data_IF_532352117700
#
_entry.id   IF_532352117700
#
_cell.length_a   1.000
_cell.length_b   1.000
_cell.length_c   1.000
_cell.angle_alpha   90.00
_cell.angle_beta   90.00
_cell.angle_gamma   90.00
#
_symmetry.space_group_name_H-M   'P 1'
#
loop_
_entity.id
_entity.type
_entity.pdbx_description
1 polymer ?
#
# COMPACT_ATOMS: atom_id res chain seq x y z
N UNK A 1 -5.67 11.24 19.30
CA UNK A 1 -5.98 9.81 19.45
C UNK A 1 -5.82 9.07 17.87
N UNK A 2 -4.89 8.47 17.60
CA UNK A 2 -5.13 7.92 16.05
C UNK A 2 -6.24 7.10 15.58
N UNK A 3 -6.32 7.57 14.87
CA UNK A 3 -8.08 7.09 13.80
C UNK A 3 -7.91 5.79 13.13
N UNK A 4 -8.21 4.70 13.62
CA UNK A 4 -8.10 2.98 13.10
C UNK A 4 -8.93 3.01 11.54
N UNK A 5 -8.57 2.75 10.42
CA UNK A 5 -9.57 2.17 9.37
C UNK A 5 -9.41 1.08 9.21
N UNK A 6 -10.77 0.47 8.58
CA UNK A 6 -10.77 -0.86 8.60
C UNK A 6 -9.97 -1.38 7.94
N UNK A 7 -9.55 -2.24 7.96
CA UNK A 7 -8.30 -3.28 7.29
C UNK A 7 -9.05 -3.69 6.22
N UNK A 8 -10.51 -4.22 5.68
CA UNK A 8 -11.36 -4.71 5.22
C UNK A 8 -12.05 -3.51 4.01
N UNK A 9 -11.87 -2.64 3.97
CA UNK A 9 -12.45 -2.14 2.71
C UNK A 9 -11.21 -1.17 2.35
N UNK A 10 -10.77 -1.59 1.30
CA UNK A 10 -9.74 -1.01 0.54
C UNK A 10 -10.18 0.58 -0.31
N UNK A 11 -11.62 0.27 -0.25
CA UNK A 11 -11.86 1.71 -1.21
C UNK A 11 -11.67 2.44 -0.31
N UNK A 12 -11.39 2.71 1.06
CA UNK A 12 -10.59 3.91 1.85
C UNK A 12 -9.74 4.33 1.35
N UNK A 13 -8.69 3.44 0.68
CA UNK A 13 -7.66 3.93 0.56
C UNK A 13 -7.25 4.74 -1.26
N UNK A 14 -7.86 5.45 -1.29
CA UNK A 14 -7.70 6.18 -3.20
C UNK A 14 -6.25 6.64 -3.59
N UNK A 15 -5.67 6.90 -2.27
CA UNK A 15 -4.14 7.43 -3.03
C UNK A 15 -3.35 6.04 -3.61
N UNK A 16 -3.55 4.78 -2.51
CA UNK A 16 -2.75 3.72 -2.82
C UNK A 16 -3.16 3.03 -4.53
N UNK A 17 -4.28 3.14 -4.59
CA UNK A 17 -4.57 2.73 -6.16
C UNK A 17 -3.93 3.57 -6.76
N UNK A 18 -4.49 4.79 -6.70
CA UNK A 18 -3.78 6.08 -7.45
C UNK A 18 -1.94 5.64 -8.26
N UNK A 19 -1.14 5.25 -7.06
CA UNK A 19 -0.09 4.70 -7.26
C UNK A 19 0.03 4.34 -8.72
N UNK A 20 -1.05 3.38 -9.27
CA UNK A 20 -1.23 2.11 -10.37
C UNK A 20 -2.08 2.98 -11.56
N UNK A 21 -2.09 4.40 -11.22
CA UNK A 21 -3.17 4.74 -12.60
C UNK A 21 -2.67 4.30 -13.99
N UNK A 22 -3.53 4.01 -14.57
CA UNK A 22 -3.16 3.60 -16.06
C UNK A 22 -3.30 2.01 -16.45
N UNK A 23 -3.29 1.41 -15.38
CA UNK A 23 -3.44 -0.11 -14.92
C UNK A 23 -4.70 -0.84 -14.91
N UNK A 24 -5.40 0.22 -14.93
CA UNK A 24 -6.32 -0.24 -14.28
C UNK A 24 -8.17 0.06 -15.17
N UNK A 25 -8.72 -0.32 -15.71
CA UNK A 25 -10.05 0.52 -16.23
C UNK A 25 -11.68 0.62 -15.13
N UNK A 26 -12.41 1.30 -15.63
CA UNK A 26 -13.43 1.21 -14.22
C UNK A 26 -14.06 -0.19 -13.51
N UNK A 27 -14.11 -1.10 -14.82
CA UNK A 27 -14.43 -2.98 -14.84
C UNK A 27 -13.40 -3.34 -13.69
N UNK A 28 -11.98 -3.11 -14.02
CA UNK A 28 -11.17 -4.03 -13.02
C UNK A 28 -10.92 -3.47 -11.68
N UNK A 29 -11.69 -2.47 -11.68
CA UNK A 29 -11.06 -1.28 -10.73
C UNK A 29 -11.03 -1.95 -9.08
N UNK A 30 -11.89 -2.33 -8.60
CA UNK A 30 -12.39 -3.05 -7.88
C UNK A 30 -11.35 -4.57 -7.34
N UNK A 31 -11.76 -5.20 -7.89
CA UNK A 31 -10.81 -6.24 -8.54
C UNK A 31 -9.47 -5.99 -7.98
N UNK A 32 -8.43 -4.80 -8.77
CA UNK A 32 -7.32 -4.90 -8.45
C UNK A 32 -6.85 -3.72 -7.25
N UNK A 33 -7.69 -3.41 -6.53
CA UNK A 33 -8.29 -2.75 -5.00
C UNK A 33 -7.55 -3.95 -4.15
N UNK A 34 -8.88 -4.96 -4.33
CA UNK A 34 -8.50 -6.29 -3.48
C UNK A 34 -7.36 -6.83 -3.82
N UNK A 35 -6.61 -7.11 -5.03
CA UNK A 35 -5.37 -7.67 -5.40
C UNK A 35 -4.55 -7.03 -4.55
N UNK A 36 -4.47 -5.50 -4.35
CA UNK A 36 -3.36 -4.77 -3.61
C UNK A 36 -3.66 -5.06 -2.46
N UNK A 37 -4.95 -4.58 -1.82
CA UNK A 37 -4.96 -4.83 -0.23
C UNK A 37 -4.48 -6.63 0.18
N UNK A 38 -4.19 -7.52 -0.42
CA UNK A 38 -4.04 -9.12 -0.37
C UNK A 38 -2.83 -9.16 -0.44
N UNK A 39 -2.08 -8.82 -1.50
CA UNK A 39 -0.95 -8.74 -1.96
C UNK A 39 0.12 -7.74 -0.47
N UNK A 40 -0.34 -6.80 0.11
CA UNK A 40 0.72 -5.83 1.04
C UNK A 40 -0.06 -7.08 2.23
N UNK A 41 -0.88 -7.79 2.45
CA UNK A 41 -0.80 -8.34 3.47
C UNK A 41 0.16 -9.94 4.03
N UNK A 42 0.24 -10.12 2.27
CA UNK A 42 1.10 -11.77 2.23
C UNK A 42 1.74 -11.47 1.20
N UNK A 43 2.47 -10.82 0.54
CA UNK A 43 3.72 -10.75 -0.49
C UNK A 43 4.59 -9.95 -0.18
N UNK A 44 4.61 -8.58 0.82
CA UNK A 44 5.53 -8.22 1.80
C UNK A 44 6.15 -8.57 2.58
N UNK A 45 7.82 -8.03 2.76
CA UNK A 45 8.24 -8.29 3.79
C UNK A 45 7.34 -7.65 4.92
N UNK A 46 7.39 -8.39 6.60
CA UNK A 46 6.84 -7.75 7.44
C UNK A 46 6.94 -6.36 8.03
N UNK A 47 8.34 -5.44 7.43
CA UNK A 47 8.69 -4.60 7.56
C UNK A 47 7.75 -3.70 6.68
N UNK A 48 7.75 -4.24 5.47
CA UNK A 48 7.35 -3.38 4.16
C UNK A 48 5.66 -3.17 4.52
N UNK A 49 5.15 -4.37 5.05
CA UNK A 49 3.69 -4.79 5.08
C UNK A 49 3.82 -3.62 6.31
N UNK A 50 4.49 -3.24 7.27
CA UNK A 50 3.99 -2.47 8.28
C UNK A 50 3.97 -1.51 8.23
N UNK A 51 4.69 -0.97 7.54
CA UNK A 51 4.92 0.69 6.55
C UNK A 51 3.59 0.90 5.51
N UNK A 52 3.71 -0.06 4.97
CA UNK A 52 2.43 0.11 3.82
C UNK A 52 1.00 0.41 4.73
N UNK A 53 1.31 -0.58 5.59
CA UNK A 53 -0.89 -0.81 6.68
C UNK A 53 -0.34 0.74 7.20
N UNK A 54 0.29 1.12 8.22
CA UNK A 54 0.34 2.90 8.94
C UNK A 54 0.41 3.85 7.78
N UNK A 55 0.85 3.82 6.62
CA UNK A 55 0.84 4.73 5.91
C UNK A 55 -0.41 4.43 4.63
N UNK A 56 -1.02 3.74 4.50
CA UNK A 56 -2.12 3.51 3.45
C UNK A 56 -3.41 2.90 4.38
N UNK A 57 -3.35 2.09 5.51
CA UNK A 57 -4.75 1.65 6.05
C UNK A 57 -4.91 2.79 6.94
N UNK A 58 -3.62 3.43 8.06
CA UNK A 58 -4.28 3.78 9.11
C UNK A 58 -4.16 5.84 8.53
N UNK A 59 -3.95 5.86 7.58
CA UNK A 59 -3.82 7.19 6.94
C UNK A 59 -2.71 8.21 7.38
N UNK A 60 -1.43 7.26 8.29
CA UNK A 60 0.22 8.16 8.86
C UNK A 60 0.65 8.91 7.86
N UNK A 61 0.82 10.07 7.84
CA UNK A 61 2.33 10.56 6.91
C UNK A 61 3.16 10.44 7.32
N UNK A 62 4.45 10.31 6.34
CA UNK A 62 5.98 9.81 6.06
C UNK A 62 6.28 9.50 7.56
N UNK A 63 6.47 11.35 7.76
CA UNK A 63 6.81 11.40 9.02
C UNK A 63 6.34 11.12 10.64
N UNK A 64 4.53 10.20 10.63
CA UNK A 64 4.08 10.17 11.55
C UNK A 64 4.79 8.74 11.93
N UNK A 65 4.85 7.65 10.84
CA UNK A 65 4.90 6.56 10.58
C UNK A 65 6.26 6.48 10.78
N UNK A 66 7.75 7.86 10.08
CA UNK A 66 9.05 7.41 11.06
C UNK A 66 8.95 7.27 12.18
N UNK A 67 7.95 8.40 13.10
CA UNK A 67 8.13 8.40 14.61
C UNK A 67 7.37 7.21 15.35
N UNK A 68 6.62 6.44 14.58
CA UNK A 68 5.84 5.45 15.24
C UNK A 68 6.95 4.35 15.13
N UNK A 69 7.75 3.92 14.23
CA UNK A 69 8.56 2.84 13.89
C UNK A 69 10.06 3.33 14.79
N UNK A 70 9.54 4.70 14.85
CA UNK A 70 11.38 5.52 15.85
C UNK A 70 12.73 4.80 14.54
N UNK A 71 12.08 4.97 13.02
CA UNK A 71 13.24 5.30 11.89
C UNK A 71 13.28 6.70 11.27
N UNK A 72 13.74 6.59 10.63
CA UNK A 72 14.48 8.14 9.84
C UNK A 72 13.02 8.28 8.59
N UNK A 73 12.57 9.36 8.23
CA UNK A 73 11.60 9.65 7.01
C UNK A 73 12.40 8.93 5.55
N UNK A 74 13.20 8.86 5.74
CA UNK A 74 13.99 8.40 4.15
C UNK A 74 14.25 6.85 4.02
N UNK A 75 14.08 6.43 5.67
CA UNK A 75 13.61 4.72 5.45
C UNK A 75 12.48 4.52 5.33
N UNK A 76 11.39 5.29 6.01
CA UNK A 76 9.70 5.21 5.74
C UNK A 76 10.03 5.23 3.83
N UNK A 77 10.37 6.06 3.47
CA UNK A 77 10.12 6.59 1.86
C UNK A 77 10.86 5.33 0.90
N UNK A 78 12.12 5.15 1.50
CA UNK A 78 12.71 4.24 0.51
C UNK A 78 11.77 2.91 1.28
N UNK A 79 11.69 2.37 1.51
CA UNK A 79 10.51 1.33 1.91
C UNK A 79 9.16 1.25 1.45
N UNK A 80 8.54 2.65 1.57
CA UNK A 80 7.50 2.73 0.53
C UNK A 80 7.53 2.43 -0.78
N UNK A 81 8.98 3.01 -1.51
CA UNK A 81 9.30 2.72 -2.63
C UNK A 81 9.83 1.28 -3.14
N UNK A 82 9.95 1.00 -2.44
CA UNK A 82 10.44 -0.74 -2.70
C UNK A 82 9.09 -1.37 -2.93
N UNK A 83 8.02 -1.60 -1.25
CA UNK A 83 6.72 -1.96 -1.44
C UNK A 83 6.12 -1.89 -2.83
N UNK A 84 6.28 -0.65 -3.30
CA UNK A 84 5.36 -0.25 -4.41
C UNK A 84 5.90 -1.07 -5.33
N UNK A 85 7.31 -1.05 -5.84
CA UNK A 85 7.87 -1.31 -6.72
C UNK A 85 7.40 -2.91 -6.82
N UNK A 86 7.65 -3.52 -5.71
CA UNK A 86 6.80 -5.09 -5.78
C UNK A 86 5.51 -5.43 -5.84
N UNK A 87 4.40 -4.55 -5.05
CA UNK A 87 3.05 -4.63 -5.74
C UNK A 87 3.21 -4.52 -7.54
N UNK A 88 3.76 -3.28 -8.21
CA UNK A 88 3.80 -3.41 -9.52
C UNK A 88 3.92 -4.56 -10.05
N UNK A 89 5.22 -5.28 -9.72
CA UNK A 89 5.72 -6.63 -10.43
C UNK A 89 4.80 -7.66 -10.41
N UNK A 90 4.00 -7.59 -9.02
CA UNK A 90 3.02 -9.22 -8.97
C UNK A 90 2.11 -8.49 -9.47
N UNK A 91 1.07 -7.17 -10.00
CA UNK A 91 0.35 -6.51 -10.90
C UNK A 91 0.44 -7.13 -12.16
N UNK A 92 2.00 -6.92 -12.64
CA UNK A 92 2.27 -7.61 -14.10
C UNK A 92 1.83 -8.56 -14.45
N UNK A 93 2.43 -9.42 -13.46
CA UNK A 93 2.58 -11.28 -13.54
C UNK A 93 1.07 -11.56 -13.67
N UNK A 94 -0.21 -11.26 -11.82
CA UNK A 94 -1.34 -11.24 -12.29
C UNK A 94 -2.61 -11.05 -13.08
N UNK A 95 -2.21 -9.76 -13.87
CA UNK A 95 -3.10 -9.36 -14.77
C UNK A 95 -2.81 -9.88 -16.00
N UNK A 96 -1.61 -10.41 -16.22
CA UNK A 96 -1.16 -10.77 -17.59
C UNK A 96 -0.94 -9.83 -18.81
N UNK A 97 -0.11 -8.77 -17.99
CA UNK A 97 -0.01 -7.12 -19.08
C UNK A 97 1.86 -7.44 -19.85
#
# INVERSE_FOLDING_TARGET
MRKQIPCDNPDQFPDLLSCFQGRTNGRQRAEYRRFLYRAIKTQLTQRQRQIMELRYFQGLSIPQVAQELHVNKSTVSRTITRALNRLRELADIYFGE
#
